data_IF_235981337525
#
_entry.id   IF_235981337525
#
_cell.length_a   1.000
_cell.length_b   1.000
_cell.length_c   1.000
_cell.angle_alpha   90.00
_cell.angle_beta   90.00
_cell.angle_gamma   90.00
#
_symmetry.space_group_name_H-M   'P 1'
#
loop_
_entity.id
_entity.type
_entity.pdbx_description
1 polymer ?
#
# COMPACT_ATOMS: atom_id res chain seq x y z
N UNK A 1 -37.21 29.47 -0.16
CA UNK A 1 -37.64 28.08 0.38
C UNK A 1 -37.37 27.58 1.14
N UNK A 2 -37.25 26.71 2.04
CA UNK A 2 -37.81 26.94 3.34
C UNK A 2 -38.98 26.06 3.18
N UNK A 3 -38.66 24.78 3.66
CA UNK A 3 -39.39 23.82 4.53
C UNK A 3 -40.85 23.45 4.15
N UNK A 4 -40.97 21.56 4.39
CA UNK A 4 -41.84 20.62 5.05
C UNK A 4 -40.80 19.60 5.24
N UNK A 5 -40.29 18.94 5.95
CA UNK A 5 -41.26 18.22 6.93
C UNK A 5 -41.79 16.56 6.13
N UNK A 6 -41.75 15.58 6.98
CA UNK A 6 -41.62 14.64 8.12
C UNK A 6 -40.82 13.06 7.68
N UNK A 7 -40.33 12.61 8.30
CA UNK A 7 -40.26 12.01 9.55
C UNK A 7 -41.20 10.88 9.59
N UNK A 8 -40.94 9.75 9.39
CA UNK A 8 -41.13 7.99 9.45
C UNK A 8 -40.21 7.35 8.75
N UNK A 9 -39.43 5.88 9.53
CA UNK A 9 -39.95 5.59 10.97
C UNK A 9 -38.66 5.25 11.60
N UNK A 10 -38.65 4.89 12.93
CA UNK A 10 -37.81 4.00 13.76
C UNK A 10 -38.12 2.58 13.20
N UNK A 11 -37.15 1.15 12.96
CA UNK A 11 -37.52 0.21 13.40
C UNK A 11 -35.87 -0.22 14.15
N UNK A 12 -36.41 -1.02 14.99
CA UNK A 12 -35.62 -1.38 16.22
C UNK A 12 -35.47 -2.70 15.76
N UNK A 13 -33.97 -3.05 15.63
CA UNK A 13 -33.17 -4.40 15.27
C UNK A 13 -32.58 -4.64 17.25
N UNK A 14 -33.60 -4.90 17.79
CA UNK A 14 -33.41 -5.62 19.06
C UNK A 14 -33.81 -6.53 19.95
N UNK A 15 -32.54 -7.39 19.66
CA UNK A 15 -33.38 -8.83 20.16
C UNK A 15 -32.35 -9.54 20.56
N UNK A 16 -30.87 -9.31 21.54
CA UNK A 16 -30.40 -10.42 22.76
C UNK A 16 -30.12 -11.36 22.78
N UNK A 17 -29.12 -12.12 22.20
CA UNK A 17 -29.20 -12.98 23.64
C UNK A 17 -27.78 -12.85 24.45
N UNK A 18 -28.56 -12.44 25.58
CA UNK A 18 -27.48 -12.44 26.74
C UNK A 18 -27.12 -13.97 27.20
N UNK A 19 -26.20 -14.30 26.75
CA UNK A 19 -25.10 -15.42 27.43
C UNK A 19 -24.55 -15.03 29.00
N UNK A 20 -25.09 -15.20 30.14
CA UNK A 20 -24.00 -14.57 31.26
C UNK A 20 -23.99 -15.84 32.09
N UNK A 21 -22.64 -15.26 32.44
CA UNK A 21 -21.99 -16.50 33.86
C UNK A 21 -21.14 -17.33 33.03
N UNK A 22 -20.29 -18.12 33.68
CA UNK A 22 -19.77 -18.05 35.06
C UNK A 22 -18.29 -17.68 35.41
N UNK A 23 -17.87 -17.68 36.39
CA UNK A 23 -16.63 -17.75 36.92
C UNK A 23 -15.40 -17.20 37.26
N UNK A 24 -15.12 -16.17 37.87
CA UNK A 24 -13.61 -16.62 38.68
C UNK A 24 -12.40 -16.67 38.53
N UNK A 25 -11.84 -16.10 37.96
CA UNK A 25 -10.08 -16.23 39.18
C UNK A 25 -9.77 -15.07 39.09
N UNK A 26 -9.63 -14.40 40.37
CA UNK A 26 -8.41 -13.46 40.69
C UNK A 26 -7.22 -13.71 40.55
N UNK A 27 -6.23 -14.49 39.59
CA UNK A 27 -5.05 -14.23 39.27
C UNK A 27 -4.39 -12.62 39.16
N UNK A 28 -3.70 -11.94 40.40
CA UNK A 28 -3.13 -10.96 40.16
C UNK A 28 -1.42 -11.52 39.40
N UNK A 29 -1.27 -11.18 38.20
CA UNK A 29 0.12 -11.44 37.81
C UNK A 29 1.01 -9.88 38.35
N UNK A 30 2.29 -10.79 39.28
CA UNK A 30 3.07 -9.57 40.27
C UNK A 30 3.85 -9.34 38.66
N UNK A 31 4.47 -8.04 39.14
CA UNK A 31 4.84 -7.02 38.50
C UNK A 31 6.47 -7.90 38.23
N UNK A 32 6.80 -7.87 37.01
CA UNK A 32 8.23 -8.69 37.03
C UNK A 32 8.12 -8.31 35.57
N UNK A 33 9.56 -7.90 35.47
CA UNK A 33 10.47 -6.89 34.63
C UNK A 33 9.63 -6.30 33.33
N UNK A 34 9.34 -4.75 33.59
CA UNK A 34 9.79 -4.23 32.39
C UNK A 34 11.01 -4.61 31.56
N UNK A 35 10.78 -5.34 30.82
CA UNK A 35 11.80 -5.73 29.34
C UNK A 35 12.33 -4.30 28.69
N UNK A 36 13.62 -3.76 29.58
CA UNK A 36 14.33 -3.12 28.80
C UNK A 36 14.26 -2.97 27.63
N UNK A 37 13.60 -2.36 27.07
CA UNK A 37 13.46 -2.01 25.00
C UNK A 37 14.80 -1.29 24.77
N UNK A 38 15.82 -1.95 24.74
CA UNK A 38 16.44 -1.34 24.33
C UNK A 38 16.44 -0.75 23.19
N UNK A 39 16.17 0.24 22.96
CA UNK A 39 15.73 1.22 21.63
C UNK A 39 16.74 0.58 20.82
N UNK A 40 16.47 0.32 19.64
CA UNK A 40 17.56 0.40 18.13
C UNK A 40 17.99 1.71 18.23
N UNK A 41 19.44 1.45 18.07
CA UNK A 41 20.32 2.63 18.73
C UNK A 41 19.93 2.98 16.46
N UNK A 42 19.49 4.63 17.04
CA UNK A 42 18.97 5.26 15.69
C UNK A 42 20.22 5.61 15.13
N UNK A 43 20.58 4.60 13.79
CA UNK A 43 21.32 4.76 12.71
C UNK A 43 20.14 5.44 11.46
N UNK A 44 21.02 6.74 11.44
CA UNK A 44 20.34 7.13 10.32
C UNK A 44 19.79 6.59 9.22
N UNK A 45 18.99 6.03 8.90
CA UNK A 45 18.58 5.09 7.73
C UNK A 45 19.17 6.08 6.53
N UNK A 46 19.77 5.52 5.75
CA UNK A 46 20.46 5.93 4.22
C UNK A 46 19.18 6.54 3.76
N UNK A 47 18.99 7.68 3.41
CA UNK A 47 17.72 7.91 2.36
C UNK A 47 16.75 7.42 1.13
N UNK A 48 17.73 6.46 0.53
CA UNK A 48 17.32 5.22 -0.27
C UNK A 48 16.65 4.47 0.58
N UNK A 49 16.87 4.24 1.79
CA UNK A 49 15.92 2.65 2.43
C UNK A 49 14.42 3.39 2.81
N UNK A 50 14.40 4.70 3.15
CA UNK A 50 13.02 5.27 3.17
C UNK A 50 12.18 4.23 3.05
N UNK A 51 10.94 3.56 3.45
CA UNK A 51 9.99 3.25 2.60
C UNK A 51 8.96 4.20 2.59
N UNK A 52 8.65 4.22 1.45
CA UNK A 52 7.59 5.07 0.72
C UNK A 52 6.13 4.28 0.85
N UNK A 53 4.78 4.74 0.82
CA UNK A 53 3.56 4.13 0.29
C UNK A 53 3.05 5.12 -0.98
N UNK A 54 2.41 4.08 -1.83
CA UNK A 54 2.24 4.71 -2.67
C UNK A 54 0.75 4.69 -2.86
N UNK A 55 -0.44 4.66 -3.55
CA UNK A 55 -1.58 4.16 -3.87
C UNK A 55 -1.70 4.44 -5.74
N UNK A 56 -1.52 3.48 -6.02
CA UNK A 56 -1.49 3.25 -7.57
C UNK A 56 -2.84 2.95 -8.07
N UNK A 57 -3.30 2.55 -9.40
CA UNK A 57 -4.54 1.79 -10.04
C UNK A 57 -4.05 0.61 -10.19
N UNK A 58 -4.75 -0.45 -9.98
CA UNK A 58 -4.68 -1.87 -10.42
C UNK A 58 -4.76 -2.32 -11.90
N UNK A 59 -3.74 -2.82 -12.60
CA UNK A 59 -3.78 -3.35 -14.08
C UNK A 59 -5.39 -3.87 -14.32
N UNK A 60 -5.92 -3.66 -15.34
CA UNK A 60 -7.25 -3.61 -15.93
C UNK A 60 -8.39 -3.28 -15.34
N UNK A 61 -8.23 -2.51 -14.07
CA UNK A 61 -9.37 -1.43 -13.58
C UNK A 61 -8.96 -0.11 -13.33
N UNK A 62 -10.45 0.13 -13.42
CA UNK A 62 -11.03 1.58 -13.33
C UNK A 62 -10.89 2.29 -11.83
N UNK A 63 -11.76 1.58 -11.09
CA UNK A 63 -12.06 1.88 -9.78
C UNK A 63 -11.30 1.49 -8.57
N UNK A 64 -10.45 0.12 -8.40
CA UNK A 64 -10.17 -0.73 -7.43
C UNK A 64 -8.31 0.13 -7.60
N UNK A 65 -8.16 0.57 -6.79
CA UNK A 65 -6.44 1.12 -5.71
C UNK A 65 -5.98 -0.21 -5.18
N UNK A 66 -4.77 0.21 -5.20
CA UNK A 66 -3.89 -1.45 -4.62
C UNK A 66 -2.62 0.24 -3.77
N UNK A 67 -2.48 -0.27 -2.59
CA UNK A 67 -1.60 0.67 -2.05
C UNK A 67 -0.34 -0.30 -1.65
N UNK A 68 0.91 -0.13 -2.24
CA UNK A 68 2.31 -0.33 -2.48
C UNK A 68 3.33 0.45 -1.29
N UNK A 69 3.83 -0.58 -0.91
CA UNK A 69 4.74 0.14 0.12
C UNK A 69 6.21 -0.16 -0.53
N UNK A 70 7.40 0.61 -0.67
CA UNK A 70 8.44 -0.06 -1.59
C UNK A 70 9.67 1.38 -0.83
N UNK A 71 11.23 1.03 -0.68
CA UNK A 71 11.88 1.86 -0.30
C UNK A 71 12.48 2.89 -1.12
N UNK A 72 12.77 4.49 -1.37
CA UNK A 72 12.91 5.22 -1.97
C UNK A 72 13.71 4.62 -3.20
N UNK A 73 14.40 3.92 -2.96
CA UNK A 73 15.48 3.10 -4.19
C UNK A 73 14.58 2.01 -4.56
N UNK A 74 14.10 1.35 -4.25
CA UNK A 74 13.01 0.29 -5.13
C UNK A 74 12.10 1.03 -6.23
N UNK A 75 11.76 2.41 -5.43
CA UNK A 75 10.85 3.40 -6.14
C UNK A 75 11.26 3.65 -7.56
N UNK A 76 12.67 4.36 -7.88
CA UNK A 76 13.64 4.74 -8.49
C UNK A 76 13.96 4.10 -9.75
N UNK A 77 14.36 2.45 -9.31
CA UNK A 77 14.61 1.75 -10.48
C UNK A 77 12.87 1.34 -10.75
N UNK A 78 12.00 0.67 -10.08
CA UNK A 78 10.88 0.91 -11.03
C UNK A 78 10.43 1.72 -11.99
N UNK A 79 10.64 2.86 -11.89
CA UNK A 79 10.29 3.96 -12.48
C UNK A 79 11.01 4.00 -13.49
N UNK A 80 12.12 3.60 -13.70
CA UNK A 80 13.24 3.77 -14.50
C UNK A 80 13.23 2.75 -15.54
N UNK A 81 12.47 1.14 -15.18
CA UNK A 81 12.30 0.54 -16.06
C UNK A 81 11.21 0.52 -16.63
N UNK A 82 10.33 1.26 -15.78
CA UNK A 82 9.00 1.51 -16.84
C UNK A 82 8.89 2.67 -17.89
N UNK A 83 9.59 3.56 -17.69
CA UNK A 83 9.84 4.76 -18.83
C UNK A 83 10.89 3.76 -19.71
N UNK A 84 11.96 2.67 -19.64
CA UNK A 84 12.71 2.27 -20.96
C UNK A 84 11.34 1.68 -21.58
N UNK A 85 10.62 0.73 -20.98
CA UNK A 85 10.43 0.16 -21.73
C UNK A 85 8.81 0.88 -22.37
N UNK A 86 8.10 2.02 -21.72
CA UNK A 86 7.66 2.83 -22.57
C UNK A 86 8.10 3.71 -23.21
N UNK A 87 9.56 4.05 -23.72
CA UNK A 87 10.56 4.51 -24.76
C UNK A 87 10.35 3.59 -25.76
N UNK A 88 11.34 2.33 -25.54
CA UNK A 88 11.37 1.49 -26.40
C UNK A 88 9.72 0.98 -27.09
N UNK A 89 8.81 0.64 -26.47
CA UNK A 89 7.34 0.51 -27.30
C UNK A 89 7.54 1.79 -28.23
N UNK A 90 7.28 3.02 -27.80
CA UNK A 90 7.09 4.35 -28.36
C UNK A 90 7.78 4.25 -29.88
N UNK A 91 9.61 3.81 -29.39
CA UNK A 91 10.09 3.50 -30.66
C UNK A 91 9.96 3.08 -31.55
N UNK A 92 9.43 1.67 -31.22
CA UNK A 92 9.22 0.24 -31.92
C UNK A 92 7.18 0.85 -32.49
N UNK A 93 6.89 1.32 -32.52
CA UNK A 93 5.71 1.90 -32.88
C UNK A 93 5.77 2.76 -33.83
N UNK A 94 6.51 3.77 -33.41
CA UNK A 94 6.76 4.71 -34.74
C UNK A 94 7.79 4.39 -35.85
N UNK A 95 8.12 2.89 -35.94
CA UNK A 95 8.33 2.39 -37.22
C UNK A 95 10.34 2.53 -37.17
N UNK A 96 10.64 3.17 -36.03
CA UNK A 96 11.93 2.86 -35.77
C UNK A 96 12.64 2.01 -35.98
N UNK A 97 13.39 1.54 -36.76
CA UNK A 97 14.19 0.90 -36.90
C UNK A 97 15.94 0.82 -35.98
N UNK A 98 15.91 0.05 -35.05
CA UNK A 98 17.16 0.10 -34.25
C UNK A 98 18.19 -0.67 -35.07
N UNK A 99 18.93 0.18 -35.34
CA UNK A 99 20.39 -0.33 -36.23
C UNK A 99 20.86 -0.95 -34.50
N UNK A 100 20.74 -2.46 -35.36
CA UNK A 100 21.84 -3.59 -33.88
C UNK A 100 22.95 -3.22 -34.98
N UNK A 101 23.97 -2.72 -34.91
CA UNK A 101 25.60 -2.89 -35.59
C UNK A 101 25.50 -4.49 -35.53
N UNK A 102 25.50 -5.28 -37.31
CA UNK A 102 26.18 -6.46 -37.78
C UNK A 102 27.92 -6.26 -37.74
N UNK A 103 28.21 -7.62 -37.57
CA UNK A 103 29.67 -7.61 -37.18
C UNK A 103 30.01 -6.97 -38.88
N UNK A 104 29.39 -6.70 -40.08
CA UNK A 104 29.63 -6.44 -41.15
C UNK A 104 29.29 -4.82 -41.19
N UNK A 105 28.77 -4.16 -40.24
CA UNK A 105 28.96 -2.77 -40.47
C UNK A 105 27.89 -2.37 -40.89
N UNK A 106 26.35 -3.02 -41.03
CA UNK A 106 25.90 -2.51 -41.50
C UNK A 106 24.30 -2.09 -40.19
N UNK A 107 23.08 -1.20 -40.88
CA UNK A 107 22.42 -0.94 -40.16
C UNK A 107 21.16 -2.19 -41.21
#
# INVERSE_FOLDING_TARGET
MKTLITAVAALALGSSWALAQEATTATAPAPAAETETTAPATEEPDPGEEVICRRQRATGSLTRRVEICMTRNEWNTTSRRSGEAHSATGRAASGGVQCRPDPMGGC
#
